data_IF_087524223733
#
_entry.id   IF_087524223733
#
_cell.length_a   1.000
_cell.length_b   1.000
_cell.length_c   1.000
_cell.angle_alpha   90.00
_cell.angle_beta   90.00
_cell.angle_gamma   90.00
#
_symmetry.space_group_name_H-M   'P 1'
#
loop_
_entity.id
_entity.type
_entity.pdbx_description
1 polymer ?
#
# COMPACT_ATOMS: atom_id res chain seq x y z
N UNK A 1 16.17 -2.76 25.68
CA UNK A 1 15.40 -1.63 25.08
C UNK A 1 16.14 -1.16 23.94
N UNK A 2 15.90 -1.87 22.54
CA UNK A 2 16.76 -1.40 21.46
C UNK A 2 15.89 -0.43 20.78
N UNK A 3 16.45 0.75 20.93
CA UNK A 3 16.27 1.76 20.30
C UNK A 3 16.25 1.69 19.05
N UNK A 4 15.71 1.26 18.20
CA UNK A 4 15.79 1.16 16.51
C UNK A 4 15.44 2.88 16.18
N UNK A 5 16.23 3.36 15.55
CA UNK A 5 15.66 4.14 14.99
C UNK A 5 15.04 3.93 13.62
N UNK A 6 13.94 3.72 13.80
CA UNK A 6 13.36 2.28 12.43
C UNK A 6 11.74 3.35 12.08
N UNK A 7 11.91 3.07 10.78
CA UNK A 7 10.66 3.61 9.76
C UNK A 7 9.66 3.26 10.20
N UNK A 8 8.99 4.75 10.85
CA UNK A 8 7.93 4.95 11.15
C UNK A 8 6.62 4.39 10.29
N UNK A 9 5.28 3.62 10.25
CA UNK A 9 4.28 3.58 9.83
C UNK A 9 2.91 3.85 10.32
N UNK A 10 1.66 3.64 9.61
CA UNK A 10 0.49 3.61 9.84
C UNK A 10 0.40 2.28 11.07
N UNK A 11 -1.13 2.46 11.39
CA UNK A 11 -1.09 1.12 12.03
C UNK A 11 -1.05 0.93 13.13
N UNK A 12 -0.01 1.81 13.93
CA UNK A 12 0.97 1.48 15.32
C UNK A 12 0.22 2.10 16.65
N UNK A 13 -1.30 1.13 16.45
CA UNK A 13 -2.49 1.72 17.84
C UNK A 13 -2.11 1.14 18.96
N UNK A 14 -1.35 0.02 19.00
CA UNK A 14 -0.71 -0.11 20.63
C UNK A 14 0.22 0.80 20.94
N UNK A 15 0.73 1.20 20.28
CA UNK A 15 2.19 2.44 20.74
C UNK A 15 0.90 4.10 21.00
N UNK A 16 -0.02 4.31 20.35
CA UNK A 16 -0.87 5.33 20.37
C UNK A 16 -1.60 5.63 21.81
N UNK A 17 -2.17 4.09 21.90
CA UNK A 17 -3.12 3.78 23.27
C UNK A 17 -1.84 3.64 24.62
N UNK A 18 -0.61 3.14 24.07
CA UNK A 18 0.41 3.37 25.23
C UNK A 18 0.83 4.62 25.41
N UNK A 19 0.95 5.38 24.45
CA UNK A 19 1.05 7.10 24.59
C UNK A 19 -0.43 8.13 25.73
N UNK A 20 -1.20 7.62 24.78
CA UNK A 20 -2.30 8.68 24.88
C UNK A 20 -3.37 7.83 25.77
N UNK A 21 -3.47 6.73 26.07
CA UNK A 21 -4.72 5.75 27.03
C UNK A 21 -5.84 5.68 26.12
N UNK A 22 -6.53 4.58 26.85
CA UNK A 22 -8.20 4.60 26.15
C UNK A 22 -7.75 2.66 26.11
N UNK A 23 -8.70 2.34 25.37
CA UNK A 23 -8.73 0.52 24.98
C UNK A 23 -8.81 0.61 23.13
N UNK A 24 -7.85 -0.41 22.24
CA UNK A 24 -7.80 -0.25 21.40
C UNK A 24 -9.12 -0.65 20.62
N UNK A 25 -10.34 -0.54 21.25
CA UNK A 25 -11.77 -0.93 20.35
C UNK A 25 -12.44 0.63 20.47
N UNK A 26 -12.11 1.54 21.67
CA UNK A 26 -12.28 3.25 21.47
C UNK A 26 -11.67 3.83 20.68
N UNK A 27 -10.56 3.65 20.15
CA UNK A 27 -9.66 4.06 19.16
C UNK A 27 -10.59 4.25 17.73
N UNK A 28 -10.56 5.42 16.76
CA UNK A 28 -10.75 5.15 16.01
C UNK A 28 -9.37 5.53 15.11
N UNK A 29 -8.87 4.29 14.11
CA UNK A 29 -7.67 4.12 13.53
C UNK A 29 -7.55 4.76 11.90
N UNK A 30 -7.54 5.94 11.31
CA UNK A 30 -7.41 6.38 10.16
C UNK A 30 -5.66 6.56 9.44
N UNK A 31 -5.06 6.00 10.02
CA UNK A 31 -3.73 6.22 9.97
C UNK A 31 -3.25 5.58 9.12
N UNK A 32 -3.86 4.52 8.69
CA UNK A 32 -3.00 3.48 7.37
C UNK A 32 -4.22 3.47 5.96
N UNK A 33 -3.85 3.52 4.62
CA UNK A 33 -4.60 3.18 3.35
C UNK A 33 -5.31 2.25 3.35
N UNK A 34 -5.94 1.06 4.37
CA UNK A 34 -6.57 -0.09 4.39
C UNK A 34 -8.15 0.35 4.20
N UNK A 35 -8.90 -0.16 3.46
CA UNK A 35 -10.21 -0.55 3.06
C UNK A 35 -10.77 -0.57 4.60
N UNK A 36 -11.48 0.17 5.18
CA UNK A 36 -11.88 0.18 7.03
C UNK A 36 -12.65 -1.23 6.86
N UNK A 37 -13.69 -1.46 5.55
CA UNK A 37 -14.43 -2.52 5.53
C UNK A 37 -13.66 -3.62 4.90
N UNK A 38 -13.79 -4.86 5.25
CA UNK A 38 -13.37 -6.01 4.77
C UNK A 38 -14.46 -6.42 3.80
N UNK A 39 -13.91 -7.44 2.94
CA UNK A 39 -14.26 -8.19 1.43
C UNK A 39 -14.78 -9.23 2.37
N UNK A 40 -16.41 -9.62 2.39
CA UNK A 40 -17.19 -10.73 2.59
C UNK A 40 -16.34 -11.85 2.86
N UNK A 41 -16.32 -12.78 4.05
CA UNK A 41 -15.23 -13.87 3.63
C UNK A 41 -15.97 -15.40 3.87
N UNK A 42 -15.18 -16.17 2.84
CA UNK A 42 -16.44 -17.16 2.92
C UNK A 42 -16.37 -18.07 3.65
N UNK A 43 -17.16 -18.93 4.21
CA UNK A 43 -17.38 -20.46 5.15
C UNK A 43 -15.44 -21.17 4.80
N UNK A 44 -15.04 -21.23 5.58
CA UNK A 44 -13.67 -22.25 5.53
C UNK A 44 -13.80 -23.00 6.43
N UNK A 45 -13.86 -24.60 5.55
CA UNK A 45 -13.42 -25.99 6.18
C UNK A 45 -12.66 -26.08 7.57
N UNK A 46 -12.91 -26.86 8.78
CA UNK A 46 -11.98 -26.81 9.77
C UNK A 46 -10.23 -27.09 9.31
N UNK A 47 -10.20 -28.60 8.51
CA UNK A 47 -8.95 -29.10 7.95
C UNK A 47 -8.11 -27.91 7.37
N UNK A 48 -8.79 -26.65 6.43
CA UNK A 48 -7.92 -26.03 5.93
C UNK A 48 -6.52 -25.46 6.95
N UNK A 49 -7.08 -25.68 8.41
CA UNK A 49 -6.14 -24.57 9.45
C UNK A 49 -4.89 -25.75 9.93
N UNK A 50 -4.86 -27.52 9.40
CA UNK A 50 -4.46 -28.44 9.87
C UNK A 50 -3.80 -29.08 8.82
N UNK A 51 -3.96 -28.29 7.33
CA UNK A 51 -3.36 -29.03 5.97
C UNK A 51 -2.02 -27.93 5.84
N UNK A 52 -1.17 -28.34 5.45
CA UNK A 52 -0.26 -27.78 4.28
C UNK A 52 -1.08 -27.13 3.08
N UNK A 53 -0.84 -25.82 2.58
CA UNK A 53 -1.51 -25.10 1.53
C UNK A 53 -1.38 -26.21 0.20
N UNK A 54 -2.57 -26.50 -0.08
CA UNK A 54 -2.46 -27.43 -1.20
C UNK A 54 -2.18 -26.34 -2.78
N UNK A 55 -1.56 -27.31 -3.21
CA UNK A 55 -1.09 -26.87 -4.32
C UNK A 55 -2.35 -26.63 -5.92
N UNK A 56 -3.04 -27.44 -5.97
CA UNK A 56 -4.67 -27.03 -6.53
C UNK A 56 -4.76 -25.92 -6.53
N UNK A 57 -5.28 -25.03 -4.74
CA UNK A 57 -5.69 -24.15 -4.53
C UNK A 57 -4.44 -22.89 -4.32
N UNK A 58 -3.78 -23.28 -5.01
CA UNK A 58 -2.40 -22.24 -5.18
C UNK A 58 -2.29 -21.93 -6.67
N UNK A 59 -2.54 -22.97 -7.64
CA UNK A 59 -2.92 -22.76 -9.32
C UNK A 59 -3.99 -22.06 -9.40
N UNK A 60 -5.46 -22.55 -9.11
CA UNK A 60 -5.99 -21.79 -8.96
C UNK A 60 -6.63 -20.39 -8.51
N UNK A 61 -5.95 -19.90 -7.27
CA UNK A 61 -5.40 -19.17 -6.99
C UNK A 61 -4.90 -17.78 -8.03
N UNK A 62 -4.05 -18.63 -8.01
CA UNK A 62 -2.90 -17.71 -9.18
C UNK A 62 -3.39 -17.08 -10.98
N UNK A 63 -4.35 -18.29 -11.53
CA UNK A 63 -5.50 -18.10 -12.43
C UNK A 63 -6.25 -17.15 -12.31
N UNK A 64 -6.76 -16.78 -11.08
CA UNK A 64 -8.04 -16.18 -10.60
C UNK A 64 -7.17 -14.55 -10.71
N UNK A 65 -6.04 -14.54 -9.81
CA UNK A 65 -5.53 -13.57 -9.93
C UNK A 65 -5.15 -13.01 -10.89
N UNK A 66 -4.55 -13.82 -12.10
CA UNK A 66 -4.40 -13.38 -13.65
C UNK A 66 -5.58 -12.18 -13.97
N UNK A 67 -6.72 -12.97 -13.92
CA UNK A 67 -7.76 -12.84 -14.63
C UNK A 67 -8.60 -11.29 -13.80
N UNK A 68 -8.24 -11.33 -12.85
CA UNK A 68 -8.64 -10.43 -11.60
C UNK A 68 -7.39 -9.02 -11.77
N UNK A 69 -6.49 -9.12 -12.16
CA UNK A 69 -5.56 -8.05 -12.98
C UNK A 69 -5.33 -7.72 -13.95
N UNK A 70 -6.16 -8.31 -14.93
CA UNK A 70 -5.98 -8.16 -16.23
C UNK A 70 -4.69 -8.66 -17.43
N UNK A 71 -4.13 -9.89 -16.71
CA UNK A 71 -3.13 -10.05 -17.44
C UNK A 71 -3.55 -11.26 -18.14
N UNK A 72 -2.15 -12.08 -19.02
CA UNK A 72 -2.73 -12.70 -20.06
C UNK A 72 -2.57 -14.00 -19.10
N UNK A 73 -3.35 -14.94 -19.37
CA UNK A 73 -3.75 -16.32 -18.80
C UNK A 73 -2.53 -17.22 -18.23
N UNK A 74 -1.08 -17.37 -19.36
CA UNK A 74 0.22 -17.98 -19.29
C UNK A 74 1.36 -16.82 -18.65
N UNK A 75 0.93 -15.71 -18.34
CA UNK A 75 1.68 -14.80 -17.55
C UNK A 75 2.49 -14.94 -15.88
N UNK A 76 3.69 -14.60 -15.67
CA UNK A 76 4.16 -15.59 -14.52
C UNK A 76 3.82 -14.38 -13.76
N UNK A 77 3.64 -15.18 -12.44
CA UNK A 77 2.95 -14.82 -11.30
C UNK A 77 3.41 -15.66 -10.11
N UNK A 78 3.75 -14.94 -8.66
CA UNK A 78 4.17 -15.67 -7.47
C UNK A 78 3.32 -15.17 -6.44
N UNK A 79 2.26 -15.70 -5.52
CA UNK A 79 1.75 -15.23 -4.25
C UNK A 79 2.75 -15.27 -3.40
N UNK A 80 2.72 -14.01 -2.69
CA UNK A 80 3.69 -13.82 -1.50
C UNK A 80 3.22 -13.71 -0.41
N UNK A 81 3.72 -14.07 1.07
CA UNK A 81 3.39 -13.12 2.36
C UNK A 81 2.95 -12.04 2.72
N UNK A 82 2.68 -11.64 1.76
CA UNK A 82 2.34 -9.72 1.63
C UNK A 82 3.06 -8.67 0.61
N UNK A 83 3.25 -8.01 0.57
CA UNK A 83 4.02 -7.32 -0.77
C UNK A 83 5.23 -6.81 0.21
N UNK A 84 4.89 -6.41 1.45
CA UNK A 84 6.39 -6.44 2.55
C UNK A 84 7.45 -7.95 1.85
N UNK A 85 6.75 -8.75 1.91
CA UNK A 85 7.72 -9.66 1.66
C UNK A 85 8.76 -9.66 0.12
N UNK A 86 7.91 -9.07 -0.78
CA UNK A 86 8.63 -8.78 -1.97
C UNK A 86 9.18 -7.71 -1.65
N UNK A 87 9.28 -6.66 -1.24
CA UNK A 87 9.36 -5.47 -1.02
C UNK A 87 11.16 -5.61 -0.68
N UNK A 88 11.48 -6.75 0.01
CA UNK A 88 12.49 -6.95 0.67
C UNK A 88 13.51 -7.74 -0.16
N UNK A 89 12.40 -8.73 -1.09
CA UNK A 89 13.26 -9.38 -1.69
C UNK A 89 13.49 -9.05 -3.31
N UNK A 90 12.85 -7.51 -3.31
CA UNK A 90 13.39 -7.49 -4.88
C UNK A 90 14.77 -6.88 -4.86
N UNK A 91 15.39 -6.01 -4.41
CA UNK A 91 16.55 -6.05 -4.07
C UNK A 91 17.83 -7.36 -4.24
N UNK A 92 17.21 -8.14 -3.96
CA UNK A 92 17.52 -10.06 -4.10
C UNK A 92 18.16 -10.24 -5.37
N UNK A 93 16.88 -9.89 -6.28
CA UNK A 93 17.26 -10.45 -7.46
C UNK A 93 18.23 -10.23 -8.53
N UNK A 94 19.09 -9.03 -8.65
CA UNK A 94 19.98 -8.44 -9.34
C UNK A 94 21.32 -8.13 -8.49
N UNK A 95 22.37 -8.51 -9.23
CA UNK A 95 23.63 -7.89 -7.93
C UNK A 95 23.70 -6.61 -7.82
N UNK A 96 24.07 -6.03 -6.51
CA UNK A 96 24.00 -4.78 -6.02
C UNK A 96 24.65 -3.63 -6.81
N UNK A 97 23.67 -2.84 -7.39
CA UNK A 97 24.39 -1.46 -8.18
C UNK A 97 23.97 -0.33 -7.51
N UNK A 98 22.97 0.47 -8.48
CA UNK A 98 22.08 1.82 -8.44
C UNK A 98 21.06 1.71 -8.35
N UNK A 99 20.05 1.81 -7.26
CA UNK A 99 18.73 2.11 -7.20
C UNK A 99 18.11 3.74 -7.19
N UNK A 100 17.25 3.93 -7.98
CA UNK A 100 16.20 5.38 -7.91
C UNK A 100 14.95 5.04 -7.21
N UNK A 101 15.06 5.34 -6.36
CA UNK A 101 13.50 5.63 -5.71
C UNK A 101 13.36 7.03 -5.69
N UNK A 102 11.89 7.15 -6.49
CA UNK A 102 11.05 7.84 -6.60
C UNK A 102 10.05 8.37 -6.11
N UNK A 103 11.04 9.04 -5.00
CA UNK A 103 10.07 10.11 -3.67
C UNK A 103 9.33 11.20 -3.56
N UNK A 104 9.28 11.53 -2.53
CA UNK A 104 8.59 10.86 -1.42
C UNK A 104 7.67 9.62 -1.33
N UNK A 105 8.02 8.77 -0.57
CA UNK A 105 7.47 7.47 -0.83
C UNK A 105 7.34 6.72 0.36
N UNK A 106 6.69 5.27 -0.07
CA UNK A 106 6.70 4.19 1.35
C UNK A 106 8.49 3.93 1.41
N UNK A 107 8.90 3.97 2.57
CA UNK A 107 10.11 4.43 3.18
C UNK A 107 11.24 2.93 2.68
N UNK A 108 9.82 1.90 3.35
CA UNK A 108 10.61 0.44 2.86
C UNK A 108 11.18 -0.07 2.10
N UNK A 109 11.11 0.96 0.55
CA UNK A 109 11.58 0.09 -0.84
C UNK A 109 13.06 0.54 -0.51
N UNK A 110 13.60 2.03 -0.44
CA UNK A 110 14.91 2.83 -0.10
C UNK A 110 15.93 1.55 1.20
N UNK A 111 15.00 1.31 2.38
CA UNK A 111 15.57 0.61 2.95
C UNK A 111 15.94 -0.94 2.96
N UNK A 112 15.27 -1.13 2.15
CA UNK A 112 15.45 -3.02 2.00
C UNK A 112 16.20 -3.14 0.55
N UNK A 113 16.45 -1.85 -0.14
CA UNK A 113 17.83 -1.67 -0.81
C UNK A 113 19.28 -1.52 -0.56
N UNK A 114 19.34 -0.56 0.53
CA UNK A 114 20.05 -0.01 1.31
C UNK A 114 20.73 -1.19 2.33
N UNK A 115 19.62 -1.89 2.84
CA UNK A 115 19.86 -3.04 3.59
C UNK A 115 20.87 -4.03 2.82
N UNK A 116 20.34 -4.46 1.49
CA UNK A 116 21.06 -5.36 0.58
C UNK A 116 22.13 -4.91 -0.27
N UNK A 117 23.21 -3.52 0.12
CA UNK A 117 24.36 -2.90 -0.19
C UNK A 117 24.41 -2.41 -1.39
N UNK A 118 22.94 -1.95 -1.77
CA UNK A 118 22.50 -0.98 -2.64
C UNK A 118 23.12 0.10 -2.49
N UNK A 119 23.64 0.94 -3.61
CA UNK A 119 23.54 2.82 -3.36
C UNK A 119 21.99 2.83 -3.56
N UNK A 120 21.42 3.70 -2.91
CA UNK A 120 20.36 4.47 -2.98
C UNK A 120 20.08 6.12 -3.96
N UNK A 121 19.78 6.06 -4.70
CA UNK A 121 19.51 7.54 -4.82
C UNK A 121 18.10 7.90 -4.87
N UNK A 122 17.58 8.96 -4.13
CA UNK A 122 16.56 8.94 -4.14
C UNK A 122 16.24 10.69 -4.89
N UNK A 123 14.87 10.46 -5.65
CA UNK A 123 14.60 11.20 -6.61
C UNK A 123 13.15 12.03 -6.73
N UNK A 124 12.82 12.65 -7.07
CA UNK A 124 11.63 13.48 -7.10
C UNK A 124 10.35 13.01 -8.08
N UNK A 125 11.61 13.07 -9.44
CA UNK A 125 10.28 12.59 -10.71
C UNK A 125 11.49 11.33 -11.05
N UNK A 126 10.66 10.67 -12.10
CA UNK A 126 11.46 9.70 -13.41
C UNK A 126 12.10 10.64 -13.84
N UNK A 127 12.20 12.13 -14.42
CA UNK A 127 13.16 12.66 -15.08
C UNK A 127 14.89 12.65 -14.40
N UNK A 128 14.67 12.62 -13.00
CA UNK A 128 16.00 13.03 -12.26
C UNK A 128 16.24 11.55 -11.88
N UNK A 129 16.25 10.45 -12.27
CA UNK A 129 16.64 8.95 -12.39
C UNK A 129 18.39 9.23 -12.69
N UNK A 130 18.79 9.04 -12.27
CA UNK A 130 20.84 8.78 -12.42
C UNK A 130 20.51 8.07 -13.83
N UNK A 131 21.69 8.26 -14.75
CA UNK A 131 22.36 7.90 -15.73
C UNK A 131 22.75 6.16 -15.69
N UNK A 132 23.32 5.84 -14.11
CA UNK A 132 23.55 4.74 -13.72
C UNK A 132 23.06 4.02 -12.75
N UNK A 133 21.64 4.40 -12.78
CA UNK A 133 20.55 3.51 -12.19
C UNK A 133 20.56 2.19 -12.93
N UNK A 134 20.41 0.80 -12.59
CA UNK A 134 20.05 -0.22 -13.05
C UNK A 134 18.92 -0.68 -12.18
N UNK A 135 18.23 0.01 -10.96
CA UNK A 135 16.80 -0.42 -10.90
C UNK A 135 16.46 0.69 -10.65
N UNK A 136 14.78 0.99 -10.84
CA UNK A 136 14.09 2.15 -10.37
C UNK A 136 12.95 1.46 -9.85
N UNK A 137 12.49 2.39 -8.64
CA UNK A 137 11.40 1.94 -7.99
C UNK A 137 10.43 3.12 -8.02
N UNK A 138 8.94 2.69 -8.55
CA UNK A 138 8.00 3.65 -8.30
C UNK A 138 6.62 3.14 -8.16
N UNK A 139 6.13 3.99 -6.90
CA UNK A 139 5.07 3.50 -6.33
C UNK A 139 3.80 4.18 -6.90
N UNK A 140 2.61 3.66 -7.39
CA UNK A 140 1.98 3.62 -8.57
C UNK A 140 0.48 3.09 -8.10
N UNK A 141 -0.62 3.82 -7.66
CA UNK A 141 -0.53 5.02 -7.29
C UNK A 141 0.39 5.56 -6.02
N UNK A 142 0.86 6.56 -5.78
CA UNK A 142 1.97 6.24 -4.77
C UNK A 142 1.26 6.54 -3.20
N UNK A 143 2.17 6.30 -2.54
CA UNK A 143 2.00 6.78 -1.11
C UNK A 143 3.05 7.47 -0.38
N UNK A 144 3.10 8.92 0.18
CA UNK A 144 1.65 9.23 0.22
C UNK A 144 0.82 10.20 -0.38
N UNK A 145 0.71 10.96 -1.34
CA UNK A 145 0.38 11.82 -2.22
C UNK A 145 -0.29 11.39 -3.20
N UNK A 146 -0.58 9.62 -3.62
CA UNK A 146 -1.41 9.57 -4.89
C UNK A 146 -0.86 9.86 -6.24
N UNK A 147 0.16 10.62 -6.28
CA UNK A 147 0.34 10.33 -7.30
C UNK A 147 0.18 9.09 -8.25
N UNK A 148 0.43 9.48 -9.93
CA UNK A 148 0.06 7.94 -10.87
C UNK A 148 1.22 8.71 -12.20
N UNK A 149 2.06 7.85 -12.55
CA UNK A 149 2.76 7.65 -13.73
C UNK A 149 1.99 7.15 -14.61
N UNK A 150 2.33 7.99 -16.05
CA UNK A 150 1.75 6.79 -17.03
C UNK A 150 1.97 6.09 -17.14
N UNK A 151 1.61 5.45 -17.95
CA UNK A 151 1.46 3.87 -18.44
C UNK A 151 3.16 4.25 -19.31
N UNK A 152 2.93 4.75 -20.56
CA UNK A 152 4.24 4.73 -21.47
C UNK A 152 5.30 5.22 -20.55
N UNK A 153 5.33 6.20 -19.87
CA UNK A 153 6.68 6.97 -18.75
C UNK A 153 7.09 5.84 -18.41
N UNK A 154 6.21 4.68 -18.06
CA UNK A 154 6.82 3.40 -16.59
C UNK A 154 7.41 2.38 -17.66
N UNK A 155 6.47 2.15 -18.99
CA UNK A 155 7.46 1.19 -19.89
C UNK A 155 8.59 1.70 -20.69
N UNK A 156 8.86 3.18 -20.73
CA UNK A 156 10.10 3.38 -21.82
C UNK A 156 11.12 3.58 -20.77
N UNK A 157 10.44 4.00 -19.01
CA UNK A 157 11.46 3.64 -17.96
C UNK A 157 12.34 1.90 -17.74
N UNK A 158 11.29 1.45 -18.09
CA UNK A 158 11.59 0.28 -18.14
C UNK A 158 12.58 -0.53 -19.25
N UNK A 159 12.19 0.22 -19.87
CA UNK A 159 12.88 -0.58 -21.52
C UNK A 159 14.61 0.28 -21.14
N UNK A 160 14.39 1.14 -21.22
CA UNK A 160 15.79 2.39 -20.35
C UNK A 160 16.68 1.48 -19.23
N UNK A 161 16.26 0.75 -18.18
CA UNK A 161 16.54 0.35 -17.49
C UNK A 161 16.98 -1.31 -18.44
N UNK A 162 16.25 -1.92 -18.52
CA UNK A 162 16.56 -2.77 -18.88
C UNK A 162 17.72 -3.40 -20.37
N UNK A 163 17.78 -2.10 -21.47
CA UNK A 163 18.86 -2.13 -21.75
C UNK A 163 20.05 -2.39 -21.49
N UNK A 164 20.39 -2.00 -19.97
CA UNK A 164 21.71 -2.01 -18.54
C UNK A 164 21.52 -3.93 -18.14
N UNK A 165 20.64 -4.14 -18.34
CA UNK A 165 20.08 -5.56 -17.75
C UNK A 165 19.40 -4.89 -16.35
N UNK A 166 19.00 -3.88 -16.09
CA UNK A 166 18.25 -3.88 -15.25
C UNK A 166 16.84 -3.94 -15.24
N UNK A 167 16.17 -3.86 -14.32
CA UNK A 167 14.51 -3.87 -14.12
C UNK A 167 13.87 -2.63 -13.66
N UNK A 168 12.39 -2.37 -13.69
CA UNK A 168 11.38 -1.40 -13.05
C UNK A 168 10.76 -2.26 -11.99
N UNK A 169 10.69 -1.62 -10.70
CA UNK A 169 9.73 -1.98 -9.71
C UNK A 169 8.80 -1.44 -9.87
N UNK A 170 7.85 -1.51 -10.18
CA UNK A 170 6.18 -0.75 -9.67
C UNK A 170 5.47 -1.30 -8.83
N UNK A 171 5.32 -0.62 -7.78
CA UNK A 171 4.61 -1.36 -6.89
C UNK A 171 3.04 -0.36 -6.52
N UNK A 172 2.21 -1.40 -7.11
CA UNK A 172 0.64 -0.73 -7.26
C UNK A 172 -0.09 -1.38 -5.96
N UNK A 173 0.32 -0.91 -4.53
CA UNK A 173 -0.59 -1.50 -3.49
C UNK A 173 -2.08 -0.93 -3.77
N UNK A 174 -2.12 0.41 -4.31
CA UNK A 174 -3.30 1.04 -4.22
C UNK A 174 -4.65 1.23 -6.09
N UNK A 175 -3.37 0.20 -6.72
CA UNK A 175 -3.96 0.51 -7.88
C UNK A 175 -5.04 -1.11 -7.98
N UNK A 176 -5.60 -1.04 -7.28
CA UNK A 176 -7.00 -2.14 -7.34
C UNK A 176 -8.40 -1.46 -7.66
N UNK A 177 -7.80 -0.05 -6.76
CA UNK A 177 -8.69 0.79 -6.94
C UNK A 177 -9.34 1.81 -8.17
N UNK A 178 -8.21 1.89 -8.38
CA UNK A 178 -7.94 2.06 -10.35
C UNK A 178 -7.21 1.43 -11.04
N UNK A 179 -7.92 0.51 -11.69
CA UNK A 179 -7.46 -0.61 -12.38
C UNK A 179 -6.57 0.10 -14.13
N UNK A 180 -6.67 1.06 -14.52
CA UNK A 180 -6.61 1.56 -15.04
C UNK A 180 -5.33 2.46 -15.31
N UNK A 181 -4.80 2.47 -13.85
CA UNK A 181 -3.27 2.75 -13.36
C UNK A 181 -2.30 1.45 -13.77
N UNK A 182 -2.58 0.19 -13.76
CA UNK A 182 -2.04 -0.82 -13.78
C UNK A 182 -0.90 -1.02 -14.73
N UNK A 183 0.01 -1.55 -14.33
CA UNK A 183 1.71 -2.35 -15.67
C UNK A 183 1.48 -3.51 -15.74
N UNK A 184 0.63 -3.69 -14.59
CA UNK A 184 0.56 -5.55 -14.59
C UNK A 184 0.66 -6.35 -15.99
N UNK A 185 -0.19 -6.04 -16.97
CA UNK A 185 -0.35 -7.02 -18.74
C UNK A 185 0.91 -6.65 -19.17
N UNK A 186 2.00 -5.59 -18.90
CA UNK A 186 3.20 -5.79 -19.70
C UNK A 186 4.26 -6.43 -18.74
N UNK A 187 4.08 -6.68 -17.60
CA UNK A 187 5.27 -7.41 -16.54
C UNK A 187 5.91 -8.93 -17.46
N UNK A 188 4.99 -9.40 -18.28
CA UNK A 188 5.62 -10.94 -18.95
C UNK A 188 6.60 -10.60 -19.81
N UNK A 189 6.69 -8.96 -20.78
CA UNK A 189 6.94 -8.84 -21.67
C UNK A 189 7.94 -7.76 -21.42
N UNK A 190 8.15 -6.63 -20.23
CA UNK A 190 8.78 -5.42 -20.41
C UNK A 190 9.85 -6.27 -18.84
N UNK A 191 11.04 -5.89 -19.25
CA UNK A 191 11.66 -5.44 -17.63
C UNK A 191 11.18 -5.61 -16.89
N UNK A 192 10.38 -5.70 -15.88
CA UNK A 192 9.14 -5.06 -14.93
C UNK A 192 9.12 -5.74 -14.01
N UNK A 193 8.98 -5.68 -12.57
CA UNK A 193 8.38 -6.36 -11.77
C UNK A 193 7.06 -5.32 -11.44
N UNK A 194 5.85 -5.93 -11.37
CA UNK A 194 4.63 -5.78 -10.89
C UNK A 194 4.24 -6.29 -9.78
N UNK A 195 4.00 -5.36 -8.00
CA UNK A 195 3.73 -5.32 -6.81
C UNK A 195 2.08 -5.08 -6.72
N UNK A 196 1.53 -6.08 -6.40
CA UNK A 196 0.44 -6.07 -5.80
C UNK A 196 -0.03 -6.43 -4.74
N UNK A 197 -0.89 -5.52 -3.54
CA UNK A 197 -1.55 -5.90 -2.53
C UNK A 197 -2.79 -5.97 -1.99
N UNK A 198 -3.13 -7.43 -1.88
CA UNK A 198 -4.53 -7.97 -1.85
C UNK A 198 -4.81 -6.83 -0.49
N UNK A 199 -4.63 -6.85 0.57
CA UNK A 199 -5.04 -6.33 1.93
C UNK A 199 -5.35 -5.09 1.82
N UNK A 200 -5.27 -4.23 0.71
CA UNK A 200 -5.51 -2.66 0.89
C UNK A 200 -7.32 -2.74 0.55
N UNK A 201 -7.42 -2.73 -0.60
CA UNK A 201 -8.49 -2.65 -0.97
C UNK A 201 -9.42 -3.41 -0.68
N UNK A 202 -9.23 -4.77 -0.60
CA UNK A 202 -9.74 -5.78 0.23
C UNK A 202 -9.94 -5.68 1.48
N UNK A 203 -9.78 -4.61 2.51
CA UNK A 203 -9.62 -4.68 4.12
C UNK A 203 -9.02 -5.43 4.58
N UNK A 204 -8.41 -6.80 4.18
CA UNK A 204 -7.99 -7.91 4.79
C UNK A 204 -6.43 -7.84 5.00
N UNK A 205 -5.96 -6.75 5.48
CA UNK A 205 -4.46 -6.26 5.44
C UNK A 205 -3.97 -7.35 6.57
N UNK A 206 -4.20 -8.24 7.65
CA UNK A 206 -4.17 -8.98 8.55
C UNK A 206 -3.78 -10.47 7.96
N UNK A 207 -4.63 -10.70 5.96
CA UNK A 207 -4.26 -11.93 6.16
C UNK A 207 -2.86 -12.17 5.25
N UNK A 208 -1.76 -11.36 5.15
CA UNK A 208 -0.45 -10.97 4.78
C UNK A 208 -0.56 -11.84 3.32
N UNK A 209 -1.10 -11.09 2.57
CA UNK A 209 -1.66 -11.10 0.60
C UNK A 209 -0.60 -10.56 -0.33
N UNK A 210 0.14 -10.71 -1.04
CA UNK A 210 0.68 -10.28 -2.06
C UNK A 210 1.13 -11.09 -3.21
N UNK A 211 1.27 -9.88 -4.20
CA UNK A 211 1.11 -10.68 -5.54
C UNK A 211 2.44 -9.99 -5.95
N UNK A 212 3.36 -10.90 -7.07
CA UNK A 212 4.08 -10.62 -7.87
C UNK A 212 3.99 -10.85 -9.65
N UNK A 213 3.95 -10.36 -10.65
CA UNK A 213 4.27 -10.59 -11.86
C UNK A 213 5.44 -10.20 -12.56
N UNK A 214 5.57 -10.55 -13.41
CA UNK A 214 7.02 -10.08 -14.21
C UNK A 214 7.70 -11.36 -14.94
N UNK A 215 8.44 -11.35 -15.74
CA UNK A 215 9.18 -12.41 -16.79
C UNK A 215 8.97 -13.78 -16.30
N UNK A 216 9.30 -14.63 -16.67
CA UNK A 216 9.48 -16.03 -16.08
C UNK A 216 10.78 -15.78 -14.51
N UNK A 217 11.97 -15.93 -15.35
CA UNK A 217 13.43 -16.08 -14.64
C UNK A 217 12.93 -15.05 -13.26
N UNK A 218 12.19 -14.15 -13.59
CA UNK A 218 12.19 -13.01 -12.04
C UNK A 218 11.38 -13.76 -11.41
N UNK A 219 10.25 -14.25 -11.50
CA UNK A 219 8.92 -14.48 -10.73
C UNK A 219 9.31 -15.91 -10.73
N UNK A 220 10.33 -17.30 -10.95
CA UNK A 220 10.61 -18.27 -10.71
C UNK A 220 11.80 -17.88 -9.83
N UNK A 221 12.79 -16.96 -9.71
CA UNK A 221 14.28 -16.51 -8.72
C UNK A 221 12.90 -16.13 -7.29
N UNK A 222 11.79 -15.59 -7.33
CA UNK A 222 11.07 -14.77 -6.01
C UNK A 222 10.44 -16.23 -5.68
N UNK A 223 9.92 -16.90 -5.99
CA UNK A 223 9.30 -18.47 -6.28
C UNK A 223 10.26 -19.46 -5.09
N UNK A 224 11.14 -19.47 -5.53
CA UNK A 224 12.66 -20.13 -5.19
C UNK A 224 13.24 -19.88 -3.78
N UNK A 225 13.31 -18.37 -3.47
CA UNK A 225 13.48 -17.92 -2.29
C UNK A 225 12.19 -17.99 -1.56
N UNK A 226 11.11 -17.78 -2.01
CA UNK A 226 10.41 -17.24 -0.73
C UNK A 226 10.19 -19.21 -0.38
N UNK A 227 10.31 -20.37 -0.99
CA UNK A 227 9.89 -21.76 -0.60
C UNK A 227 8.68 -21.95 -1.01
N UNK A 228 8.50 -23.56 -0.23
CA UNK A 228 7.30 -23.88 -0.43
C UNK A 228 6.39 -23.55 0.71
N UNK A 229 5.21 -23.42 0.84
CA UNK A 229 3.88 -22.99 1.26
C UNK A 229 4.15 -21.94 1.88
N UNK A 230 4.82 -20.61 1.37
CA UNK A 230 5.12 -19.58 1.64
C UNK A 230 3.61 -18.63 1.76
N UNK A 231 2.95 -18.99 1.37
CA UNK A 231 1.12 -18.24 1.70
C UNK A 231 0.42 -19.28 2.38
N UNK A 232 -0.23 -18.89 3.69
CA UNK A 232 -1.25 -20.06 4.36
C UNK A 232 -2.19 -20.72 3.20
N UNK A 233 -3.01 -21.84 3.24
CA UNK A 233 -4.25 -22.53 2.87
C UNK A 233 -5.40 -21.46 2.84
N UNK A 234 -5.56 -20.48 4.61
CA UNK A 234 -6.69 -20.30 4.56
C UNK A 234 -6.71 -18.76 3.46
N UNK A 235 -5.43 -17.88 3.49
CA UNK A 235 -5.26 -16.90 2.90
C UNK A 235 -5.47 -17.15 1.45
N UNK A 236 -4.93 -18.06 0.79
CA UNK A 236 -5.31 -18.58 -0.63
C UNK A 236 -6.55 -18.72 -0.89
N UNK A 237 -7.82 -19.18 -0.02
CA UNK A 237 -8.88 -19.60 -0.05
C UNK A 237 -9.97 -18.66 -0.15
N UNK A 238 -9.33 -17.46 0.44
CA UNK A 238 -10.33 -16.26 1.00
C UNK A 238 -9.84 -15.67 -0.56
N UNK A 239 -8.59 -15.52 -1.30
CA UNK A 239 -8.28 -14.69 -2.31
C UNK A 239 -9.09 -15.33 -3.22
N UNK A 240 -8.94 -16.29 -3.22
CA UNK A 240 -9.87 -17.25 -4.82
C UNK A 240 -11.16 -16.73 -4.77
N UNK A 241 -11.77 -16.93 -3.24
CA UNK A 241 -13.26 -16.56 -3.46
C UNK A 241 -13.45 -15.12 -3.82
N UNK A 242 -12.70 -14.08 -2.94
CA UNK A 242 -12.32 -12.76 -3.32
C UNK A 242 -12.72 -12.04 -4.68
N UNK A 243 -11.70 -12.55 -5.68
CA UNK A 243 -11.49 -12.59 -7.23
C UNK A 243 -12.52 -13.35 -7.82
N UNK A 244 -13.37 -14.56 -7.58
CA UNK A 244 -14.67 -15.05 -8.41
C UNK A 244 -16.08 -13.55 -8.35
N UNK A 245 -15.31 -13.21 -7.07
CA UNK A 245 -17.18 -12.23 -6.52
C UNK A 245 -17.16 -10.99 -7.60
N UNK A 246 -17.28 -11.03 -8.70
CA UNK A 246 -17.27 -10.05 -9.40
C UNK A 246 -18.15 -8.69 -9.35
N UNK A 247 -19.59 -9.17 -8.88
CA UNK A 247 -20.77 -8.39 -8.05
C UNK A 247 -20.52 -8.27 -7.05
N UNK A 248 -20.11 -8.58 -6.07
CA UNK A 248 -19.37 -7.69 -4.86
C UNK A 248 -17.89 -7.02 -4.88
N UNK A 249 -17.18 -6.97 -5.69
CA UNK A 249 -16.61 -6.18 -6.28
C UNK A 249 -16.31 -4.93 -6.85
N UNK A 250 -17.54 -4.89 -7.53
CA UNK A 250 -18.16 -3.90 -8.15
C UNK A 250 -19.11 -2.33 -6.65
N UNK A 251 -19.89 -3.30 -6.17
CA UNK A 251 -20.27 -2.89 -5.29
C UNK A 251 -19.49 -2.06 -3.76
N UNK A 252 -18.28 -3.12 -3.92
CA UNK A 252 -16.83 -2.97 -2.94
C UNK A 252 -17.11 -1.11 -2.95
N UNK A 253 -15.61 -1.40 -4.62
CA UNK A 253 -15.99 -0.21 -5.23
C UNK A 253 -16.40 0.92 -4.72
N UNK A 254 -17.68 0.90 -5.46
CA UNK A 254 -18.70 1.98 -4.84
C UNK A 254 -18.79 2.57 -3.53
N UNK A 255 -18.70 1.67 -2.23
CA UNK A 255 -18.69 1.96 -1.41
C UNK A 255 -17.48 3.03 -0.95
N UNK A 256 -16.30 2.69 -1.58
CA UNK A 256 -14.75 3.07 -1.19
C UNK A 256 -15.08 4.36 -1.91
N UNK A 257 -15.32 4.31 -2.91
CA UNK A 257 -15.87 5.61 -3.33
C UNK A 257 -16.40 7.12 -2.75
N UNK A 258 -17.53 6.45 -2.43
CA UNK A 258 -18.71 7.04 -1.14
C UNK A 258 -18.34 7.43 0.06
N UNK A 259 -17.19 6.65 0.84
CA UNK A 259 -16.40 7.11 1.91
C UNK A 259 -15.44 8.09 1.52
N UNK A 260 -14.90 7.87 0.41
CA UNK A 260 -14.21 8.45 -0.14
C UNK A 260 -14.41 9.83 0.30
N UNK A 261 -15.48 10.22 -0.76
CA UNK A 261 -16.06 11.75 -0.71
C UNK A 261 -16.69 11.81 0.42
N UNK A 262 -17.13 11.41 1.05
CA UNK A 262 -17.62 11.63 2.87
C UNK A 262 -15.69 12.11 3.45
N UNK A 263 -14.99 11.80 3.26
CA UNK A 263 -13.83 12.18 3.83
C UNK A 263 -13.54 13.78 3.47
N UNK A 264 -13.73 13.75 1.84
CA UNK A 264 -13.27 15.02 1.20
C UNK A 264 -13.95 16.01 2.18
N UNK A 265 -15.46 16.08 2.08
CA UNK A 265 -16.35 16.89 2.48
C UNK A 265 -16.16 17.56 3.95
N UNK A 266 -16.14 16.23 5.04
CA UNK A 266 -15.46 16.57 6.05
C UNK A 266 -14.30 17.51 6.41
N UNK A 267 -13.31 16.94 5.21
CA UNK A 267 -11.98 18.04 5.54
C UNK A 267 -12.25 19.37 4.87
N UNK A 268 -13.05 19.30 4.21
CA UNK A 268 -12.97 21.02 3.38
C UNK A 268 -13.50 21.54 4.42
N UNK A 269 -15.32 20.68 5.00
CA UNK A 269 -15.88 21.79 5.94
C UNK A 269 -14.95 21.96 7.34
N UNK A 270 -14.20 21.29 7.70
CA UNK A 270 -13.07 21.86 8.45
C UNK A 270 -11.74 22.15 8.20
N UNK A 271 -11.88 23.25 6.81
CA UNK A 271 -10.90 24.20 6.45
C UNK A 271 -9.31 22.91 6.16
N UNK A 272 -8.78 22.05 5.62
CA UNK A 272 -8.43 21.57 5.70
C UNK A 272 -7.98 21.26 3.90
N UNK A 273 -6.60 21.86 3.90
CA UNK A 273 -6.63 21.57 2.39
C UNK A 273 -5.73 20.36 1.52
N UNK A 274 -6.42 19.40 1.11
CA UNK A 274 -6.19 18.04 0.31
C UNK A 274 -5.30 18.72 -0.90
N UNK A 275 -4.02 17.60 -0.68
CA UNK A 275 -2.96 17.63 -1.97
C UNK A 275 -2.54 16.63 -2.74
N UNK A 276 -3.41 15.79 -2.08
CA UNK A 276 -3.04 14.19 -3.00
C UNK A 276 -4.08 13.31 -1.79
N UNK A 277 -4.03 11.93 -2.50
CA UNK A 277 -4.70 10.54 -2.14
C UNK A 277 -4.90 9.66 -2.73
N UNK A 278 -5.12 8.65 -2.82
CA UNK A 278 -5.73 7.67 -3.16
C UNK A 278 -7.22 7.27 -3.11
N UNK A 279 -8.12 6.74 -3.96
CA UNK A 279 -9.59 6.22 -3.12
C UNK A 279 -9.17 5.56 -2.03
N UNK A 280 -8.47 5.03 -1.00
CA UNK A 280 -8.28 4.63 0.28
C UNK A 280 -8.08 5.60 1.49
N UNK A 281 -7.72 7.14 0.72
CA UNK A 281 -6.81 7.96 1.94
C UNK A 281 -6.74 9.59 1.25
N UNK A 282 -6.69 10.48 2.02
CA UNK A 282 -6.38 11.63 1.66
C UNK A 282 -4.90 12.41 2.30
N UNK A 283 -4.63 12.91 1.94
CA UNK A 283 -2.99 13.36 1.94
C UNK A 283 -3.71 15.37 1.98
N UNK A 284 -3.41 15.82 3.31
CA UNK A 284 -3.42 16.84 3.86
C UNK A 284 -2.47 17.96 4.04
N UNK A 285 -2.68 19.12 3.90
CA UNK A 285 -1.54 20.24 4.45
C UNK A 285 -1.25 20.71 5.02
N UNK A 286 -1.23 20.88 6.38
CA UNK A 286 -1.50 22.27 7.44
C UNK A 286 0.13 22.61 8.02
N UNK A 287 0.51 23.90 8.00
CA UNK A 287 1.88 24.53 8.93
C UNK A 287 2.00 24.05 10.40
N UNK A 288 1.03 23.29 11.18
CA UNK A 288 1.15 22.69 12.59
C UNK A 288 0.10 21.17 12.36
N UNK A 289 0.77 20.64 11.71
CA UNK A 289 0.12 19.08 11.08
C UNK A 289 0.43 18.11 12.42
N UNK A 290 2.08 17.97 12.88
CA UNK A 290 2.06 17.31 14.33
C UNK A 290 1.23 17.96 15.20
N UNK A 291 1.00 18.90 15.83
CA UNK A 291 0.47 19.44 16.94
C UNK A 291 -1.53 18.79 16.34
N UNK A 292 -1.88 19.18 15.19
CA UNK A 292 -3.27 18.33 14.78
C UNK A 292 -3.10 16.86 15.11
N UNK A 293 -2.05 15.92 14.76
CA UNK A 293 -2.05 14.89 15.08
C UNK A 293 -1.81 14.36 16.57
N UNK A 294 -1.22 15.38 17.48
CA UNK A 294 -1.76 14.93 18.82
C UNK A 294 -2.54 15.39 19.47
N UNK A 295 -3.46 16.61 19.27
CA UNK A 295 -4.73 17.03 19.34
C UNK A 295 -5.65 16.15 18.79
N UNK A 296 -5.73 15.21 17.80
CA UNK A 296 -6.24 14.31 17.26
C UNK A 296 -6.10 12.96 18.74
N UNK A 297 -4.88 12.71 18.75
CA UNK A 297 -4.83 11.10 19.56
C UNK A 297 -5.12 11.35 21.08
N UNK A 298 -5.42 12.05 21.64
CA UNK A 298 -5.97 12.95 22.60
C UNK A 298 -6.99 12.79 22.45
N UNK A 299 -7.71 12.72 21.06
CA UNK A 299 -9.36 12.09 21.15
C UNK A 299 -9.48 10.75 20.77
N UNK A 300 -8.55 9.99 21.22
CA UNK A 300 -8.33 9.11 20.44
C UNK A 300 -8.63 8.57 18.98
N UNK A 301 -7.93 9.41 18.23
CA UNK A 301 -7.89 9.28 16.74
C UNK A 301 -6.51 9.46 16.00
N UNK A 302 -6.63 7.97 15.41
CA UNK A 302 -5.12 8.30 15.01
C UNK A 302 -4.88 8.01 13.41
N UNK A 303 -4.44 8.98 13.26
CA UNK A 303 -3.95 9.76 11.80
C UNK A 303 -2.30 9.57 11.28
N UNK A 304 -1.39 9.37 9.90
CA UNK A 304 -0.71 9.31 9.85
C UNK A 304 0.06 10.69 10.07
N UNK A 305 0.98 10.81 10.59
CA UNK A 305 2.09 11.73 10.24
C UNK A 305 3.28 11.48 9.94
N UNK A 306 4.32 12.41 8.93
CA UNK A 306 5.49 12.17 8.44
C UNK A 306 6.70 12.92 8.60
N UNK A 307 7.55 12.40 9.42
CA UNK A 307 9.05 13.07 10.02
C UNK A 307 9.37 14.02 8.94
N UNK A 308 9.86 13.91 7.12
CA UNK A 308 10.12 14.32 6.02
C UNK A 308 9.34 15.34 5.55
N UNK A 309 8.45 15.56 6.11
CA UNK A 309 7.23 16.20 5.70
C UNK A 309 6.51 16.51 6.77
N UNK A 310 6.92 17.54 7.62
CA UNK A 310 6.45 17.93 9.24
C UNK A 310 4.92 18.86 9.03
N UNK A 311 4.71 19.83 7.95
CA UNK A 311 3.32 19.85 7.17
C UNK A 311 2.20 19.22 6.70
N UNK A 312 2.38 17.23 6.50
CA UNK A 312 1.69 16.90 6.20
C UNK A 312 0.74 15.70 6.91
N UNK A 313 -0.51 15.42 6.64
CA UNK A 313 -1.00 14.49 7.72
C UNK A 313 -1.84 13.62 6.19
N UNK A 314 -1.56 12.02 6.43
CA UNK A 314 -2.36 11.13 5.60
C UNK A 314 -3.39 10.65 6.30
N UNK A 315 -4.67 10.56 6.13
CA UNK A 315 -6.41 10.44 6.63
C UNK A 315 -6.44 9.21 5.91
N UNK A 316 -7.20 7.73 6.66
CA UNK A 316 -7.76 7.08 5.90
C UNK A 316 -9.33 7.33 6.09
N UNK A 317 -9.85 6.09 5.46
CA UNK A 317 -11.31 6.09 5.19
C UNK A 317 -11.93 5.98 6.72
N UNK A 318 -12.66 6.75 7.08
CA UNK A 318 -13.92 6.28 8.51
C UNK A 318 -14.41 4.75 7.93
N UNK A 319 -14.55 3.71 8.96
CA UNK A 319 -15.87 3.12 8.54
C UNK A 319 -16.72 2.74 8.27
N UNK A 320 -17.75 3.76 9.30
CA UNK A 320 -18.91 4.00 9.00
C UNK A 320 -19.45 6.18 9.17
N UNK A 321 -20.31 5.93 9.17
CA UNK A 321 -20.83 7.70 9.24
C UNK A 321 -20.62 8.10 10.84
N UNK A 322 -20.57 7.09 11.69
CA UNK A 322 -20.47 7.85 13.04
C UNK A 322 -18.88 7.56 13.46
N UNK A 323 -17.96 7.14 12.80
CA UNK A 323 -16.51 7.06 12.41
C UNK A 323 -16.62 8.71 11.85
N UNK A 324 -17.01 8.96 10.88
CA UNK A 324 -16.53 10.16 10.16
C UNK A 324 -17.00 11.34 11.14
N UNK A 325 -18.58 11.19 11.37
CA UNK A 325 -18.66 12.65 12.46
C UNK A 325 -18.11 12.62 13.52
N UNK A 326 -17.52 11.44 13.51
CA UNK A 326 -16.05 11.99 15.20
C UNK A 326 -14.94 11.96 14.50
N UNK A 327 -14.58 12.03 13.37
CA UNK A 327 -13.16 12.62 12.88
C UNK A 327 -13.25 13.94 12.99
N UNK A 328 -14.83 14.88 11.78
CA UNK A 328 -15.45 15.73 11.58
C UNK A 328 -15.18 16.58 13.22
N UNK A 329 -15.47 15.85 14.36
CA UNK A 329 -15.67 16.99 15.90
C UNK A 329 -14.38 16.63 16.42
N UNK A 330 -13.65 16.02 15.78
CA UNK A 330 -11.93 15.90 16.36
C UNK A 330 -11.18 17.07 15.86
N UNK A 331 -11.33 17.03 13.98
CA UNK A 331 -11.09 18.02 13.91
C UNK A 331 -11.46 20.17 14.38
N UNK A 332 -12.73 19.64 14.17
CA UNK A 332 -13.23 20.97 14.74
C UNK A 332 -13.07 21.49 16.05
N UNK A 333 -12.57 20.63 17.10
CA UNK A 333 -12.36 20.76 18.33
C UNK A 333 -10.68 21.30 18.58
N UNK A 334 -9.57 20.59 17.82
CA UNK A 334 -8.42 20.94 17.05
C UNK A 334 -8.37 21.96 16.33
N UNK A 335 -8.94 22.39 15.59
CA UNK A 335 -8.79 24.09 15.21
C UNK A 335 -9.37 24.92 15.67
N UNK A 336 -10.31 25.07 16.56
CA UNK A 336 -11.21 25.95 17.05
C UNK A 336 -10.03 26.82 18.88
N UNK A 337 -9.07 25.55 19.44
CA UNK A 337 -8.32 25.86 20.41
C UNK A 337 -7.16 27.15 19.65
N UNK A 338 -6.88 27.23 18.58
CA UNK A 338 -6.18 28.38 18.17
C UNK A 338 -6.63 29.87 17.85
N UNK A 339 -7.90 29.47 17.66
CA UNK A 339 -8.85 31.00 17.51
C UNK A 339 -8.88 31.54 18.51
N UNK A 340 -8.97 31.26 19.84
CA UNK A 340 -9.19 31.90 21.70
C UNK A 340 -7.37 32.05 22.06
N UNK A 341 -6.51 31.46 21.58
CA UNK A 341 -5.10 32.05 21.97
C UNK A 341 -4.50 33.06 21.00
N UNK A 342 -5.78 33.55 19.61
CA UNK A 342 -5.10 34.75 19.44
C UNK A 342 -5.72 36.50 19.26
N UNK A 343 -6.63 36.12 20.21
CA UNK A 343 -7.41 37.15 21.08
C UNK A 343 -6.89 37.42 22.78
#
# INVERSE_FOLDING_TARGET
>A
MIEHGGIEHGGALDRAVARFGGTASGWLDLSTGINPEHFPLPDLPAEIWNRLPDEALLQETLALARDYYGVAADAPVVAAPGTQGLIQLVPRLLAPATVAVVGPTYQEHAASFAASGWRVAECRAIAEIPGDATVAVIVNPNNPDGRVAGRDELLALAARLGAKGGLLAVDEAFADADPRASVAGDAAHAPLIVLKSFGKFFGLAGIRLGFAFGRSGIVDEIARRLGPWAVPGPTLAIAAHAFRETDALHAFRIRIEARRHGLSEVLRRCGLREIGGTALFALVERTDAHCLHEELCEQHILVRKFAYAPHWLRIGLAPDDAGLARLETGLQKAGGQKANLRK
#
